data_IF_097267047828
#
_entry.id   IF_097267047828
#
_cell.length_a   1.000
_cell.length_b   1.000
_cell.length_c   1.000
_cell.angle_alpha   90.00
_cell.angle_beta   90.00
_cell.angle_gamma   90.00
#
_symmetry.space_group_name_H-M   'P 1'
#
loop_
_entity.id
_entity.type
_entity.pdbx_description
1 polymer ?
#
# COMPACT_ATOMS: atom_id res chain seq x y z
N UNK A 1 -47.13 -16.88 14.87
CA UNK A 1 -47.79 -15.78 13.99
C UNK A 1 -46.51 -14.83 14.28
N UNK A 2 -45.37 -14.82 13.38
CA UNK A 2 -44.41 -14.01 13.37
C UNK A 2 -44.63 -13.17 12.83
N UNK A 3 -44.60 -11.49 12.61
CA UNK A 3 -44.87 -10.35 11.73
C UNK A 3 -43.46 -10.26 11.30
N UNK A 4 -43.49 -10.07 10.08
CA UNK A 4 -42.23 -9.74 9.18
C UNK A 4 -42.93 -7.96 8.73
N UNK A 5 -41.79 -7.02 9.53
CA UNK A 5 -41.40 -5.63 8.85
C UNK A 5 -40.89 -5.55 8.13
N UNK A 6 -41.62 -5.12 6.92
CA UNK A 6 -40.99 -4.99 5.41
C UNK A 6 -41.11 -3.23 5.61
N UNK A 7 -39.67 -2.80 5.02
CA UNK A 7 -39.37 -1.60 4.84
C UNK A 7 -39.26 -1.53 3.49
N UNK A 8 -39.96 -0.59 3.26
CA UNK A 8 -39.92 -0.11 1.80
C UNK A 8 -39.27 1.17 1.66
N UNK A 9 -38.19 1.09 0.65
CA UNK A 9 -37.71 2.08 0.16
C UNK A 9 -38.46 2.88 -1.05
N UNK A 10 -38.71 4.19 -0.60
CA UNK A 10 -39.51 5.19 -1.83
C UNK A 10 -38.14 5.25 -2.86
N UNK A 11 -38.26 5.23 -3.83
CA UNK A 11 -37.72 5.80 -5.04
C UNK A 11 -38.23 6.61 -5.50
N UNK A 12 -37.54 8.17 -5.15
CA UNK A 12 -38.13 9.17 -6.11
C UNK A 12 -37.34 9.70 -7.30
N UNK A 13 -37.70 9.41 -8.26
CA UNK A 13 -37.83 9.61 -9.68
C UNK A 13 -37.93 11.22 -9.93
N UNK A 14 -36.72 12.15 -10.23
CA UNK A 14 -36.65 12.89 -11.05
C UNK A 14 -36.01 13.33 -12.21
N UNK A 15 -36.58 13.01 -13.22
CA UNK A 15 -36.21 13.46 -14.83
C UNK A 15 -35.70 14.97 -15.15
N UNK A 16 -34.43 14.94 -15.33
CA UNK A 16 -34.29 16.39 -15.87
C UNK A 16 -32.87 16.66 -16.58
N UNK A 17 -32.59 16.12 -17.62
CA UNK A 17 -31.49 16.30 -17.92
C UNK A 17 -30.75 17.53 -17.96
N UNK A 18 -28.84 17.87 -18.14
CA UNK A 18 -28.22 18.04 -19.00
C UNK A 18 -26.62 18.20 -18.95
N UNK A 19 -26.17 17.92 -20.00
CA UNK A 19 -24.67 17.79 -19.77
C UNK A 19 -24.04 18.10 -19.02
N UNK A 20 -23.17 17.88 -17.84
CA UNK A 20 -21.95 18.36 -17.61
C UNK A 20 -20.73 17.60 -17.21
N UNK A 21 -19.94 17.43 -17.32
CA UNK A 21 -18.20 17.07 -16.69
C UNK A 21 -18.51 16.36 -15.49
N UNK A 22 -18.27 15.23 -15.63
CA UNK A 22 -18.24 13.87 -14.31
C UNK A 22 -16.97 14.76 -13.42
N UNK A 23 -16.83 16.02 -12.74
CA UNK A 23 -15.81 15.93 -11.79
C UNK A 23 -16.49 15.20 -10.77
N UNK A 24 -16.53 14.10 -10.35
CA UNK A 24 -16.93 13.62 -8.96
C UNK A 24 -16.40 14.44 -7.81
N UNK A 25 -17.24 15.65 -7.40
CA UNK A 25 -16.51 16.54 -5.98
C UNK A 25 -16.34 14.97 -4.68
N UNK A 26 -14.98 14.63 -4.20
CA UNK A 26 -15.35 13.70 -3.45
C UNK A 26 -15.81 14.43 -1.88
N UNK A 27 -16.84 13.81 -1.30
CA UNK A 27 -17.73 14.47 -0.66
C UNK A 27 -16.58 14.06 0.88
N UNK A 28 -16.01 14.99 1.47
CA UNK A 28 -15.22 14.58 2.62
C UNK A 28 -16.10 14.99 3.88
N UNK A 29 -16.40 14.00 4.05
CA UNK A 29 -17.39 13.38 5.55
C UNK A 29 -16.47 14.03 6.59
N UNK A 30 -16.96 15.03 7.18
CA UNK A 30 -16.08 15.52 8.42
C UNK A 30 -16.20 14.62 9.62
N UNK A 31 -17.01 13.58 9.61
CA UNK A 31 -16.70 12.49 10.41
C UNK A 31 -17.02 11.19 9.31
N UNK A 32 -16.51 9.81 9.48
CA UNK A 32 -17.24 8.85 9.07
C UNK A 32 -18.87 8.57 9.55
N UNK A 33 -19.85 8.30 8.67
CA UNK A 33 -21.40 8.08 9.09
C UNK A 33 -21.64 7.11 9.81
N UNK A 34 -20.43 5.65 10.33
CA UNK A 34 -21.08 5.01 10.25
C UNK A 34 -19.76 4.56 11.06
N UNK A 35 -19.69 3.06 12.35
CA UNK A 35 -18.59 3.07 13.17
C UNK A 35 -17.94 2.25 12.26
N UNK A 36 -18.46 1.31 11.24
CA UNK A 36 -17.76 0.26 10.92
C UNK A 36 -18.26 -0.05 8.85
N UNK A 37 -16.77 -0.77 8.47
CA UNK A 37 -17.50 -0.21 6.94
C UNK A 37 -17.12 -1.58 6.37
N UNK A 38 -17.37 -2.14 5.20
CA UNK A 38 -17.30 -3.78 4.86
C UNK A 38 -16.67 -2.88 3.19
N UNK A 39 -15.52 -3.80 3.60
CA UNK A 39 -14.21 -3.51 2.49
C UNK A 39 -15.02 -4.10 1.17
N UNK A 40 -14.78 -3.14 0.24
CA UNK A 40 -15.43 -3.52 -1.26
C UNK A 40 -13.83 -3.48 -2.03
N UNK A 41 -14.09 -3.89 -2.75
CA UNK A 41 -13.43 -4.61 -4.39
C UNK A 41 -11.80 -3.27 -4.45
N UNK A 42 -10.93 -3.12 -4.23
CA UNK A 42 -9.65 -2.21 -4.42
C UNK A 42 -10.10 -1.46 -3.49
N UNK A 43 -10.50 -1.56 -2.18
CA UNK A 43 -10.29 -0.70 -1.15
C UNK A 43 -9.04 -1.24 -0.16
N UNK A 44 -8.47 -0.24 0.06
CA UNK A 44 -7.21 -0.48 0.65
C UNK A 44 -7.69 0.75 2.23
N UNK A 45 -6.62 0.28 3.32
CA UNK A 45 -6.39 1.48 4.29
C UNK A 45 -6.52 3.10 4.06
N UNK A 46 -5.58 3.32 3.11
CA UNK A 46 -5.45 4.85 2.90
C UNK A 46 -6.72 5.30 2.23
N UNK A 47 -7.63 4.69 1.09
CA UNK A 47 -8.44 5.39 0.18
C UNK A 47 -9.72 4.96 1.15
N UNK A 48 -9.83 4.31 2.21
CA UNK A 48 -10.96 4.33 3.13
C UNK A 48 -10.74 5.53 3.87
N UNK A 49 -9.24 6.01 4.26
CA UNK A 49 -9.49 7.10 5.04
C UNK A 49 -9.79 8.05 3.95
N UNK A 50 -9.44 8.10 3.24
CA UNK A 50 -9.05 9.32 1.88
C UNK A 50 -11.09 9.86 2.10
N UNK A 51 -11.50 8.58 1.85
CA UNK A 51 -12.63 8.63 1.91
C UNK A 51 -13.47 9.23 2.66
N UNK A 52 -13.40 9.26 4.16
CA UNK A 52 -14.20 9.43 5.00
C UNK A 52 -13.04 10.20 6.19
N UNK A 53 -12.02 11.21 5.48
CA UNK A 53 -11.64 12.18 5.89
C UNK A 53 -10.40 11.66 7.24
N UNK A 54 -10.40 10.17 7.38
CA UNK A 54 -9.19 10.16 8.47
C UNK A 54 -8.18 9.95 8.32
N UNK A 55 -7.43 9.75 9.65
CA UNK A 55 -5.91 9.31 9.34
C UNK A 55 -5.73 7.86 9.26
N UNK A 56 -4.88 7.77 8.26
CA UNK A 56 -4.97 6.17 7.68
C UNK A 56 -4.48 5.14 8.52
N UNK A 57 -3.36 6.24 9.41
CA UNK A 57 -2.69 5.34 10.39
C UNK A 57 -3.57 4.99 11.26
N UNK A 58 -4.34 5.56 12.12
CA UNK A 58 -5.49 5.39 12.74
C UNK A 58 -6.14 4.73 12.59
N UNK A 59 -6.48 4.45 11.11
CA UNK A 59 -7.33 3.46 10.70
C UNK A 59 -6.78 1.82 10.70
N UNK A 60 -5.14 2.03 10.55
CA UNK A 60 -5.28 0.79 11.00
C UNK A 60 -5.09 0.38 12.04
N UNK A 61 -4.70 1.20 13.02
CA UNK A 61 -4.52 0.85 15.00
C UNK A 61 -6.22 0.56 14.81
N UNK A 62 -6.58 0.62 14.46
CA UNK A 62 -8.41 0.60 15.02
C UNK A 62 -8.68 -0.66 14.60
N UNK A 63 -7.84 -1.55 13.64
CA UNK A 63 -7.94 -2.49 12.93
C UNK A 63 -6.66 -3.49 12.50
N UNK A 64 -6.20 -3.67 13.81
CA UNK A 64 -4.43 -4.89 14.04
C UNK A 64 -4.56 -6.15 13.47
N UNK A 65 -5.77 -6.36 13.11
CA UNK A 65 -6.23 -7.90 12.54
C UNK A 65 -6.31 -7.85 11.71
N UNK A 66 -6.56 -6.87 10.43
CA UNK A 66 -6.80 -6.80 9.06
C UNK A 66 -5.35 -6.43 8.33
N UNK A 67 -5.08 -7.67 7.65
CA UNK A 67 -3.95 -7.06 6.68
C UNK A 67 -4.15 -6.27 5.65
N UNK A 68 -2.84 -4.79 6.52
CA UNK A 68 -3.20 -3.59 5.34
C UNK A 68 -3.39 -3.64 4.18
N UNK A 69 -2.73 -5.04 3.42
CA UNK A 69 -1.91 -5.39 2.19
C UNK A 69 -2.97 -6.46 1.65
N UNK A 70 -3.27 -7.10 2.13
CA UNK A 70 -4.69 -7.88 1.12
C UNK A 70 -5.83 -7.80 2.54
N UNK A 71 -6.50 -7.34 2.17
CA UNK A 71 -7.68 -6.14 2.89
C UNK A 71 -9.16 -7.20 1.94
N UNK A 72 -9.47 -8.41 2.71
CA UNK A 72 -10.24 -9.41 2.12
C UNK A 72 -11.65 -8.44 1.77
N UNK A 73 -12.17 -8.52 0.68
CA UNK A 73 -13.39 -8.00 0.09
C UNK A 73 -14.54 -8.57 0.98
N UNK A 74 -15.85 -7.78 1.62
CA UNK A 74 -16.55 -8.31 2.30
C UNK A 74 -15.75 -8.25 3.69
N UNK A 75 -14.83 -8.13 4.33
CA UNK A 75 -14.19 -8.02 5.56
C UNK A 75 -14.90 -6.89 5.93
N UNK A 76 -15.11 -6.97 7.66
CA UNK A 76 -15.53 -5.43 8.11
C UNK A 76 -14.55 -4.89 8.89
N UNK A 77 -14.54 -3.32 8.54
CA UNK A 77 -13.47 -2.94 9.51
C UNK A 77 -13.99 -1.89 9.87
N UNK A 78 -13.24 -1.60 11.30
CA UNK A 78 -13.74 0.03 12.27
C UNK A 78 -13.25 1.27 11.33
N UNK A 79 -14.28 2.31 11.50
CA UNK A 79 -13.98 3.51 11.41
C UNK A 79 -13.81 4.33 12.45
N UNK A 80 -14.51 3.86 13.69
CA UNK A 80 -14.21 4.84 14.90
C UNK A 80 -13.56 3.75 15.76
N UNK A 81 -12.93 4.53 17.26
CA UNK A 81 -12.26 3.87 18.16
C UNK A 81 -13.62 3.88 18.93
N UNK A 82 -13.84 2.30 19.84
CA UNK A 82 -15.08 2.76 20.79
C UNK A 82 -13.68 3.22 22.19
N UNK A 83 -14.32 3.91 22.96
CA UNK A 83 -13.57 4.53 24.23
C UNK A 83 -13.26 3.54 24.77
N UNK A 84 -12.12 3.29 24.71
CA UNK A 84 -11.61 2.61 26.56
C UNK A 84 -11.53 1.19 25.77
N UNK A 85 -10.90 0.45 25.73
CA UNK A 85 -10.17 -0.79 26.59
C UNK A 85 -8.54 -0.79 26.13
N UNK A 86 -7.82 -0.73 27.14
CA UNK A 86 -5.71 -1.23 27.00
C UNK A 86 -5.34 -1.54 25.87
N UNK A 87 -4.47 -0.79 25.57
CA UNK A 87 -3.19 -1.31 24.71
C UNK A 87 -2.60 -2.48 24.54
N UNK A 88 -3.11 -2.68 22.81
CA UNK A 88 -2.10 -4.00 22.14
C UNK A 88 -0.99 -3.95 22.00
N UNK A 89 0.15 -4.75 22.72
CA UNK A 89 2.00 -4.66 22.44
C UNK A 89 2.40 -5.13 20.90
N UNK A 90 2.81 -4.02 20.19
CA UNK A 90 3.81 -4.30 18.65
C UNK A 90 2.86 -4.86 17.79
N UNK A 91 3.02 -4.19 16.35
CA UNK A 91 3.08 -4.28 15.77
C UNK A 91 3.46 -5.06 14.25
N UNK A 92 2.47 -5.28 13.40
CA UNK A 92 2.84 -6.03 12.39
C UNK A 92 3.30 -4.89 11.39
N UNK A 93 4.52 -4.36 11.52
CA UNK A 93 5.72 -3.87 10.54
C UNK A 93 6.51 -4.49 10.01
N UNK A 94 6.78 -6.03 10.10
CA UNK A 94 7.16 -7.17 9.76
C UNK A 94 7.00 -7.51 7.90
N UNK A 95 8.38 -7.50 7.65
CA UNK A 95 8.56 -7.67 6.45
C UNK A 95 7.82 -9.22 5.77
N UNK A 96 6.65 -9.69 4.91
CA UNK A 96 6.49 -11.44 4.64
C UNK A 96 7.57 -11.91 4.43
N UNK A 97 7.63 -13.13 4.16
CA UNK A 97 8.91 -14.39 3.80
C UNK A 97 9.45 -13.80 3.03
N UNK A 98 8.72 -13.75 1.89
CA UNK A 98 9.13 -13.45 0.50
C UNK A 98 9.95 -11.55 -0.03
N UNK A 99 9.32 -10.92 0.79
CA UNK A 99 9.82 -9.72 0.84
C UNK A 99 11.51 -9.16 1.80
N UNK A 100 11.34 -10.40 3.03
CA UNK A 100 12.23 -10.39 3.80
C UNK A 100 13.59 -11.18 2.65
N UNK A 101 13.18 -12.27 2.38
CA UNK A 101 14.54 -12.83 1.19
C UNK A 101 14.78 -12.20 0.61
N UNK A 102 13.80 -11.06 -0.22
CA UNK A 102 14.63 -10.20 -1.03
C UNK A 102 15.63 -9.13 -0.44
N UNK A 103 14.97 -8.59 0.75
CA UNK A 103 16.52 -7.63 1.23
C UNK A 103 17.62 -8.53 1.79
N UNK A 104 17.16 -10.18 2.06
CA UNK A 104 18.87 -10.85 1.70
C UNK A 104 19.33 -10.81 0.86
N UNK A 105 18.73 -11.16 -0.02
CA UNK A 105 19.34 -11.43 -1.52
C UNK A 105 19.68 -10.25 -1.95
N UNK A 106 18.93 -8.90 -1.79
CA UNK A 106 20.00 -8.08 -2.07
C UNK A 106 20.96 -7.72 -1.06
N UNK A 107 21.29 -7.61 0.03
CA UNK A 107 22.52 -7.57 0.93
C UNK A 107 23.83 -8.97 0.45
N UNK A 108 23.01 -9.67 0.32
CA UNK A 108 24.12 -10.88 -0.41
C UNK A 108 25.24 -10.25 -1.37
N UNK A 109 23.95 -9.60 -2.63
CA UNK A 109 25.24 -9.05 -3.66
C UNK A 109 25.72 -8.00 -3.63
N UNK A 110 25.22 -7.25 -2.24
CA UNK A 110 25.96 -5.78 -2.29
C UNK A 110 26.77 -6.74 -1.00
N UNK A 111 27.49 -7.91 -0.58
CA UNK A 111 28.16 -7.97 -0.03
C UNK A 111 29.70 -8.47 -0.61
N UNK A 112 29.08 -8.59 -2.09
CA UNK A 112 30.23 -9.67 -2.86
C UNK A 112 31.18 -8.25 -3.60
N UNK A 113 30.53 -7.08 -3.56
CA UNK A 113 31.03 -6.12 -3.89
C UNK A 113 31.70 -4.87 -2.72
N UNK A 114 31.75 -5.54 -1.32
CA UNK A 114 32.02 -5.18 -0.32
C UNK A 114 31.18 -3.77 0.12
N UNK A 115 30.15 -3.31 -0.21
CA UNK A 115 29.26 -2.35 -0.11
C UNK A 115 27.93 -3.45 1.64
N UNK A 116 28.02 -2.03 2.46
CA UNK A 116 27.31 -1.95 3.39
C UNK A 116 26.19 -2.32 3.70
N UNK A 117 25.33 -3.45 4.22
CA UNK A 117 24.31 -4.15 4.26
C UNK A 117 22.70 -2.73 3.97
N UNK A 118 21.83 -2.88 3.30
CA UNK A 118 20.87 -2.27 3.59
C UNK A 118 19.92 -2.31 5.12
N UNK A 119 19.70 -1.85 5.49
CA UNK A 119 18.68 -1.61 6.56
C UNK A 119 17.47 -1.23 5.77
N UNK A 120 16.33 -2.60 6.48
CA UNK A 120 14.83 -2.41 6.75
C UNK A 120 14.43 -1.64 7.09
N UNK A 121 13.89 -0.34 6.04
CA UNK A 121 12.75 0.95 6.78
C UNK A 121 11.23 0.23 6.99
N UNK A 122 10.56 0.08 7.65
CA UNK A 122 9.48 -0.37 7.71
C UNK A 122 8.26 0.41 7.41
N UNK A 123 8.43 1.97 7.38
CA UNK A 123 7.73 3.18 6.49
C UNK A 123 7.80 2.85 4.61
N UNK A 124 9.22 2.99 4.43
CA UNK A 124 9.49 2.61 3.05
C UNK A 124 8.75 1.07 2.64
N UNK A 125 8.82 0.17 2.96
CA UNK A 125 8.39 -1.32 3.02
C UNK A 125 6.73 -0.91 2.49
N UNK A 126 6.19 -0.06 3.48
CA UNK A 126 4.58 0.12 3.49
C UNK A 126 4.55 0.90 2.31
N UNK A 127 5.39 1.64 1.80
CA UNK A 127 5.03 2.45 0.47
C UNK A 127 5.49 1.76 -0.57
N UNK A 128 6.18 0.70 -0.61
CA UNK A 128 6.76 -0.29 -1.75
C UNK A 128 5.38 -1.06 -1.48
N UNK A 129 4.91 -2.08 -0.62
CA UNK A 129 3.91 -2.73 -1.11
C UNK A 129 2.52 -2.36 -1.67
N UNK A 130 2.36 -0.58 -1.16
CA UNK A 130 1.42 0.03 -1.78
C UNK A 130 1.38 0.60 -3.31
N UNK A 131 2.46 0.49 -3.53
CA UNK A 131 3.41 0.84 -4.65
C UNK A 131 2.57 -0.96 -5.92
N UNK A 132 3.20 -1.47 -5.17
CA UNK A 132 2.95 -2.98 -6.00
C UNK A 132 1.64 -3.51 -6.25
N UNK A 133 0.43 -2.74 -5.00
CA UNK A 133 -0.96 -3.15 -4.87
C UNK A 133 -1.63 -2.16 -5.72
N UNK A 134 -1.04 -0.46 -6.21
CA UNK A 134 -1.39 -0.12 -7.14
C UNK A 134 -1.37 -0.51 -8.47
N UNK A 135 -0.11 -0.73 -8.58
CA UNK A 135 0.25 -1.16 -10.26
C UNK A 135 -0.62 -2.52 -10.28
N UNK A 136 -1.48 -3.24 -9.09
CA UNK A 136 -2.28 -4.65 -9.42
C UNK A 136 -3.53 -3.96 -10.10
N UNK A 137 -4.27 -3.05 -8.66
CA UNK A 137 -5.61 -2.96 -9.02
C UNK A 137 -5.74 -2.10 -9.89
N UNK A 138 -5.15 -1.17 -10.54
CA UNK A 138 -5.04 -0.29 -11.47
C UNK A 138 -4.56 -0.91 -12.92
N UNK A 139 -4.00 -2.04 -13.08
CA UNK A 139 -3.52 -2.36 -14.39
C UNK A 139 -2.14 -1.81 -14.73
N UNK A 140 -1.51 -1.36 -14.33
CA UNK A 140 -0.49 -0.66 -14.67
C UNK A 140 0.87 -1.42 -14.56
N UNK A 141 1.74 -1.19 -15.22
CA UNK A 141 3.21 -1.37 -14.68
C UNK A 141 3.69 -0.25 -15.13
N UNK A 142 4.28 0.94 -14.21
CA UNK A 142 4.99 2.13 -14.89
C UNK A 142 5.47 2.35 -13.13
N UNK A 143 6.85 3.36 -13.42
CA UNK A 143 7.28 3.95 -12.18
C UNK A 143 6.44 4.91 -11.71
N UNK A 144 5.24 5.59 -12.45
CA UNK A 144 4.69 6.88 -12.21
C UNK A 144 3.22 6.41 -11.55
N UNK A 145 2.71 6.59 -10.68
CA UNK A 145 1.37 5.76 -10.28
C UNK A 145 0.32 6.98 -10.42
N UNK A 146 -0.62 6.29 -11.39
CA UNK A 146 -1.47 7.60 -11.07
C UNK A 146 -2.42 7.51 -10.00
N UNK A 147 -1.79 7.12 -8.93
CA UNK A 147 -2.83 7.08 -7.67
C UNK A 147 -1.56 8.00 -6.71
N UNK A 148 -0.68 8.05 -6.90
CA UNK A 148 0.14 8.10 -5.86
C UNK A 148 1.06 9.44 -6.50
N UNK A 149 1.65 9.57 -7.72
CA UNK A 149 2.44 10.46 -8.92
C UNK A 149 3.98 10.01 -8.90
N UNK A 150 4.89 9.97 -9.12
CA UNK A 150 6.40 9.67 -9.23
C UNK A 150 6.65 8.55 -7.39
N UNK A 151 7.38 7.61 -7.36
CA UNK A 151 7.79 7.01 -6.33
C UNK A 151 7.97 8.46 -5.32
N UNK A 152 8.85 9.06 -5.42
CA UNK A 152 9.30 10.48 -4.91
C UNK A 152 8.14 11.53 -4.38
N UNK A 153 7.28 11.30 -4.85
CA UNK A 153 5.69 12.13 -4.24
C UNK A 153 4.98 10.82 -3.87
N UNK A 154 5.29 9.75 -4.01
CA UNK A 154 4.70 8.83 -2.99
C UNK A 154 5.72 8.63 -1.57
N UNK A 155 6.47 9.12 -1.22
CA UNK A 155 7.54 8.65 -0.07
C UNK A 155 7.31 9.86 0.54
N UNK A 156 7.43 10.72 -0.25
CA UNK A 156 7.14 12.35 0.35
C UNK A 156 5.44 12.46 1.02
N UNK A 157 4.33 11.84 0.16
CA UNK A 157 3.19 11.80 0.59
C UNK A 157 3.06 10.69 1.76
N UNK A 158 3.57 9.96 2.27
CA UNK A 158 4.00 9.43 3.32
C UNK A 158 4.96 9.29 4.38
N UNK A 159 5.84 10.72 4.38
CA UNK A 159 6.06 11.13 5.09
C UNK A 159 7.82 10.47 5.13
N UNK A 160 8.22 10.49 4.42
CA UNK A 160 9.63 9.44 3.98
C UNK A 160 10.61 10.66 3.84
N UNK A 161 11.42 10.76 5.03
CA UNK A 161 12.74 11.64 4.47
C UNK A 161 13.99 11.00 3.67
N UNK A 162 14.82 11.56 2.60
CA UNK A 162 15.62 11.36 2.44
C UNK A 162 16.64 12.60 1.71
N UNK A 163 18.17 11.76 1.80
CA UNK A 163 19.13 12.70 1.08
C UNK A 163 18.71 11.94 -0.29
N UNK A 164 18.58 10.68 -0.70
CA UNK A 164 19.07 9.98 -2.44
C UNK A 164 17.73 9.30 -1.90
N UNK A 165 17.45 9.04 -3.62
CA UNK A 165 16.19 7.60 -3.35
C UNK A 165 16.06 7.39 -4.91
N UNK A 166 15.56 6.00 -4.68
CA UNK A 166 15.46 4.72 -6.27
C UNK A 166 14.21 4.19 -6.06
N UNK A 167 14.05 3.30 -7.02
CA UNK A 167 12.50 2.30 -7.25
C UNK A 167 13.21 1.54 -8.05
N UNK A 168 12.86 -0.11 -8.21
CA UNK A 168 12.73 -0.60 -8.61
C UNK A 168 11.13 -1.78 -8.87
N UNK A 169 11.34 -1.88 -9.96
CA UNK A 169 9.73 -2.57 -10.06
C UNK A 169 10.01 -3.66 -11.20
N UNK A 170 8.90 -4.73 -10.89
CA UNK A 170 9.03 -5.95 -11.63
C UNK A 170 7.80 -6.97 -11.69
N UNK A 171 7.39 -7.47 -12.32
CA UNK A 171 5.93 -8.15 -12.60
C UNK A 171 5.94 -9.53 -13.47
N UNK A 172 5.67 -10.57 -12.89
CA UNK A 172 5.35 -12.11 -13.26
C UNK A 172 6.20 -12.76 -12.48
N UNK A 173 6.94 -12.36 -11.61
CA UNK A 173 8.31 -13.20 -11.06
C UNK A 173 7.72 -13.91 -9.64
N UNK A 174 7.22 -15.08 -9.46
CA UNK A 174 6.95 -15.49 -8.72
C UNK A 174 7.35 -15.86 -7.29
N UNK A 175 9.12 -16.04 -7.34
CA UNK A 175 9.64 -16.04 -6.16
C UNK A 175 10.73 -15.05 -5.99
N UNK A 176 11.12 -14.51 -5.05
CA UNK A 176 12.11 -13.55 -4.56
C UNK A 176 13.29 -14.12 -5.40
N UNK A 177 13.75 -15.25 -5.62
CA UNK A 177 15.25 -15.77 -6.36
C UNK A 177 15.38 -14.94 -7.91
N UNK A 178 13.71 -15.57 -8.57
CA UNK A 178 13.25 -15.34 -9.76
C UNK A 178 13.54 -13.54 -10.16
N UNK A 179 12.69 -12.62 -9.12
CA UNK A 179 13.27 -11.26 -9.42
C UNK A 179 14.00 -10.88 -8.96
N UNK A 180 15.18 -11.29 -7.40
CA UNK A 180 16.47 -10.98 -7.54
C UNK A 180 17.36 -11.21 -9.37
N UNK A 181 17.18 -12.25 -9.38
CA UNK A 181 18.00 -12.76 -10.99
C UNK A 181 17.13 -11.88 -12.03
N UNK A 182 16.11 -11.38 -12.43
CA UNK A 182 15.82 -10.37 -13.62
C UNK A 182 16.35 -9.05 -13.21
N UNK A 183 16.56 -8.63 -11.88
CA UNK A 183 17.21 -7.28 -11.44
C UNK A 183 18.45 -6.97 -11.59
N UNK A 184 18.83 -7.82 -11.36
CA UNK A 184 20.76 -8.44 -11.27
C UNK A 184 21.21 -8.47 -12.73
N UNK A 185 20.26 -8.60 -13.34
CA UNK A 185 21.04 -8.86 -15.10
C UNK A 185 20.04 -7.56 -15.75
N UNK A 186 19.36 -6.32 -15.64
CA UNK A 186 19.31 -5.01 -15.76
C UNK A 186 20.26 -4.06 -15.46
N UNK A 187 20.78 -3.45 -16.09
CA UNK A 187 21.73 -2.50 -15.59
C UNK A 187 21.13 -1.72 -14.47
N UNK A 188 19.91 -1.05 -15.09
CA UNK A 188 19.52 0.00 -14.69
C UNK A 188 19.33 -0.52 -13.07
N UNK A 189 18.55 -1.67 -12.80
CA UNK A 189 18.23 -2.08 -11.74
C UNK A 189 19.49 -2.39 -10.78
N UNK A 190 20.53 -2.93 -11.06
CA UNK A 190 21.34 -3.48 -10.21
C UNK A 190 22.21 -2.22 -10.06
N UNK A 191 22.19 -1.32 -10.81
CA UNK A 191 22.52 0.26 -10.32
C UNK A 191 21.97 0.55 -8.94
N UNK A 192 20.99 0.42 -8.87
CA UNK A 192 20.00 0.84 -7.39
C UNK A 192 20.17 -0.20 -6.61
N UNK A 193 20.45 -1.67 -6.86
CA UNK A 193 20.69 -2.56 -5.56
C UNK A 193 22.40 -2.00 -5.08
N UNK A 194 23.23 -2.00 -6.33
CA UNK A 194 24.80 -1.79 -5.57
C UNK A 194 24.63 -0.05 -5.65
N UNK A 195 24.25 0.89 -5.06
CA UNK A 195 24.21 2.07 -5.12
C UNK A 195 24.81 2.38 -3.90
N UNK A 196 25.81 2.92 -3.54
CA UNK A 196 26.59 3.47 -2.35
C UNK A 196 25.43 4.41 -1.35
N UNK A 197 25.09 5.02 -2.49
CA UNK A 197 24.43 6.43 -1.67
C UNK A 197 23.06 5.85 -1.14
N UNK A 198 22.24 4.86 -1.30
CA UNK A 198 21.48 4.02 -0.31
C UNK A 198 21.63 3.03 1.06
N UNK A 199 21.09 3.87 2.12
CA UNK A 199 21.07 2.72 3.03
C UNK A 199 20.34 2.24 4.04
N UNK A 200 19.08 2.71 3.40
CA UNK A 200 17.93 1.44 3.84
C UNK A 200 16.99 1.36 2.39
N UNK A 201 16.39 0.06 2.98
CA UNK A 201 15.77 -0.46 1.42
C UNK A 201 14.03 -0.68 2.05
N UNK A 202 13.17 -0.76 1.39
CA UNK A 202 11.96 -1.34 1.65
C UNK A 202 11.22 -2.36 0.65
N UNK A 203 10.74 -3.29 0.67
CA UNK A 203 10.64 -4.45 -0.02
C UNK A 203 9.12 -4.67 -0.34
N UNK A 204 8.22 -4.35 -1.08
CA UNK A 204 7.01 -4.73 -1.30
C UNK A 204 6.39 -5.56 -2.63
N UNK A 205 5.35 -6.58 -2.14
CA UNK A 205 5.70 -7.96 -2.90
C UNK A 205 3.52 -8.07 -2.77
N UNK A 206 2.83 -8.48 -4.35
CA UNK A 206 1.51 -8.37 -4.34
C UNK A 206 1.69 -10.09 -4.73
N UNK A 207 0.94 -10.97 -4.40
CA UNK A 207 1.30 -12.54 -5.17
C UNK A 207 -0.02 -12.58 -6.30
N UNK A 208 -0.86 -12.08 -6.21
CA UNK A 208 -1.52 -12.23 -7.19
C UNK A 208 -1.05 -11.15 -8.65
N UNK A 209 -0.85 -11.54 -9.81
CA UNK A 209 0.36 -11.06 -10.79
C UNK A 209 1.57 -10.74 -10.50
N UNK A 210 1.80 -11.13 -8.81
CA UNK A 210 3.48 -10.84 -8.66
C UNK A 210 4.11 -9.75 -9.13
N UNK A 211 3.38 -8.92 -8.67
CA UNK A 211 3.73 -7.31 -8.77
C UNK A 211 5.21 -7.26 -7.35
N UNK A 212 6.31 -6.66 -8.01
CA UNK A 212 7.47 -6.75 -7.14
C UNK A 212 7.98 -4.92 -7.27
N UNK A 213 8.09 -3.86 -6.06
CA UNK A 213 8.50 -2.85 -5.54
C UNK A 213 9.89 -3.17 -5.00
N UNK A 214 11.17 -2.20 -5.47
CA UNK A 214 11.94 -2.16 -4.02
C UNK A 214 12.07 -0.48 -4.02
N UNK A 215 11.90 -0.12 -2.92
CA UNK A 215 12.25 1.13 -2.65
C UNK A 215 13.65 1.57 -1.72
N UNK A 216 14.51 2.52 -1.75
CA UNK A 216 15.71 2.50 -1.68
C UNK A 216 15.81 4.21 -1.52
N UNK A 217 16.44 4.16 0.39
CA UNK A 217 16.62 5.75 0.60
C UNK A 217 18.04 5.62 0.86
N UNK A 218 18.84 6.73 1.00
CA UNK A 218 19.81 7.53 1.65
C UNK A 218 19.21 8.76 2.94
N UNK A 219 19.84 8.18 4.17
CA UNK A 219 19.54 9.45 5.46
C UNK A 219 20.68 9.86 5.64
#
# INVERSE_FOLDING_TARGET
MKKQLIVSALALSIIGGVSSTNASAMTMYKEPPFEAYKVDKGDNFFFIAKRYGLDYKKLMELNPKVDPYNMEVGSIIRLKSEASVTKPTASSSELSAYEQEVVTLVNQERAKVGLPALKVDNQLAKTARLKSQDMHDKKYFDHTSPTYGSPFDMMKQFGITYKTAGENIAYGQKTPAEVMNAWMNSPGHKANILSKDFTHIGVGYVQDGSYWTQQFIGK
#
